data_IF_224534243004
#
_entry.id   IF_224534243004
#
_cell.length_a   1.000
_cell.length_b   1.000
_cell.length_c   1.000
_cell.angle_alpha   90.00
_cell.angle_beta   90.00
_cell.angle_gamma   90.00
#
_symmetry.space_group_name_H-M   'P 1'
#
loop_
_entity.id
_entity.type
_entity.pdbx_description
1 polymer ?
#
# COMPACT_ATOMS: atom_id res chain seq x y z
N UNK A 1 7.51 38.45 -32.82
CA UNK A 1 6.58 37.96 -32.29
C UNK A 1 6.21 36.05 -32.06
N UNK A 2 6.75 35.40 -31.87
CA UNK A 2 8.01 35.26 -30.41
C UNK A 2 7.11 35.22 -29.30
N UNK A 3 6.06 33.80 -29.46
CA UNK A 3 5.34 33.14 -28.41
C UNK A 3 5.51 31.53 -28.58
N UNK A 4 6.76 30.96 -29.40
CA UNK A 4 7.50 30.10 -29.56
C UNK A 4 8.92 29.71 -29.00
N UNK A 5 8.65 29.33 -27.55
CA UNK A 5 9.84 28.91 -26.41
C UNK A 5 9.55 29.67 -25.30
N UNK A 6 8.57 28.36 -24.38
CA UNK A 6 8.80 28.36 -22.89
C UNK A 6 7.75 27.17 -22.81
N UNK A 7 8.07 26.00 -23.34
CA UNK A 7 7.30 25.01 -22.84
C UNK A 7 8.89 24.09 -22.47
N UNK A 8 9.10 24.93 -21.32
CA UNK A 8 10.33 23.91 -20.70
C UNK A 8 9.54 22.54 -19.49
N UNK A 9 8.76 21.80 -20.47
CA UNK A 9 8.91 20.71 -19.52
C UNK A 9 10.38 20.36 -19.12
N UNK A 10 10.52 20.43 -17.88
CA UNK A 10 11.69 19.76 -17.25
C UNK A 10 10.91 18.45 -17.09
N UNK A 11 11.66 17.60 -17.49
CA UNK A 11 11.62 16.01 -17.44
C UNK A 11 11.98 15.84 -16.48
N UNK A 12 11.23 15.85 -15.24
CA UNK A 12 11.27 15.86 -13.76
C UNK A 12 10.91 14.63 -13.47
N UNK A 13 12.04 13.68 -12.97
CA UNK A 13 11.50 12.48 -12.26
C UNK A 13 10.27 11.54 -11.98
N UNK A 14 9.88 10.57 -12.15
CA UNK A 14 8.40 10.07 -11.84
C UNK A 14 8.60 9.66 -10.08
N UNK A 15 9.42 9.91 -9.82
CA UNK A 15 10.06 9.64 -8.43
C UNK A 15 9.72 10.91 -7.15
N UNK A 16 9.37 11.97 -8.06
CA UNK A 16 9.24 13.44 -7.69
C UNK A 16 7.91 14.13 -7.73
N UNK A 17 7.13 13.10 -8.64
CA UNK A 17 6.20 13.29 -9.04
C UNK A 17 5.15 12.44 -8.36
N UNK A 18 5.06 11.75 -8.19
CA UNK A 18 4.62 10.34 -7.80
C UNK A 18 4.50 9.44 -6.82
N UNK A 19 3.54 9.09 -5.31
CA UNK A 19 3.62 8.44 -4.41
C UNK A 19 2.27 7.62 -4.53
N UNK A 20 3.17 6.01 -4.67
CA UNK A 20 2.51 4.75 -4.89
C UNK A 20 1.37 4.35 -3.15
N UNK A 21 0.65 3.98 -3.12
CA UNK A 21 -0.52 3.75 -2.10
C UNK A 21 -1.11 2.52 -2.24
N UNK A 22 -0.54 1.55 -0.78
CA UNK A 22 -1.18 0.26 -0.73
C UNK A 22 -2.04 0.31 0.33
N UNK A 23 -3.14 -0.32 0.33
CA UNK A 23 -3.78 -0.29 1.28
C UNK A 23 -4.20 -1.78 2.14
N UNK A 24 -3.91 -2.72 2.99
CA UNK A 24 -4.35 -3.88 3.36
C UNK A 24 -4.83 -3.66 5.12
N UNK A 25 -5.56 -4.92 5.20
CA UNK A 25 -6.64 -5.10 6.16
C UNK A 25 -6.51 -6.52 6.60
N UNK A 26 -6.94 -6.75 7.74
CA UNK A 26 -7.00 -8.30 7.87
C UNK A 26 -7.96 -8.83 6.73
N UNK A 27 -7.62 -9.67 6.23
CA UNK A 27 -8.74 -10.81 5.10
C UNK A 27 -8.85 -11.83 5.94
N UNK A 28 -9.70 -13.03 5.14
CA UNK A 28 -9.96 -14.25 5.55
C UNK A 28 -8.35 -15.10 5.72
N UNK A 29 -7.91 -14.94 4.61
CA UNK A 29 -6.76 -15.75 4.09
C UNK A 29 -5.44 -15.51 5.09
N UNK A 30 -5.44 -14.38 5.42
CA UNK A 30 -4.23 -13.32 5.95
C UNK A 30 -3.67 -12.65 5.01
N UNK A 31 -3.05 -11.47 5.03
CA UNK A 31 -2.17 -11.26 4.53
C UNK A 31 -1.06 -11.88 4.12
N UNK A 32 -0.18 -11.63 3.26
CA UNK A 32 1.27 -12.38 3.45
C UNK A 32 2.01 -11.53 2.58
N UNK A 33 3.26 -10.92 3.22
CA UNK A 33 4.17 -10.49 2.67
C UNK A 33 4.71 -10.85 0.92
N UNK A 34 4.62 -12.64 0.48
CA UNK A 34 4.41 -13.03 -0.42
C UNK A 34 3.67 -12.15 -1.18
N UNK A 35 2.48 -12.12 -0.71
CA UNK A 35 1.80 -11.95 -2.06
C UNK A 35 1.88 -10.54 -2.18
N UNK A 36 2.22 -9.51 -1.40
CA UNK A 36 2.92 -8.35 -1.95
C UNK A 36 4.33 -8.55 -2.71
N UNK A 37 4.90 -8.95 -2.15
CA UNK A 37 6.16 -9.11 -3.17
C UNK A 37 6.06 -9.60 -4.40
N UNK A 38 4.97 -10.80 -4.57
CA UNK A 38 4.80 -11.15 -6.26
C UNK A 38 3.98 -10.02 -6.91
N UNK A 39 2.84 -9.39 -6.32
CA UNK A 39 2.18 -7.83 -6.42
C UNK A 39 2.84 -6.92 -7.05
N UNK A 40 3.96 -6.65 -6.16
CA UNK A 40 5.11 -5.43 -6.46
C UNK A 40 6.24 -5.53 -7.64
N UNK A 41 6.16 -7.01 -8.19
CA UNK A 41 6.94 -7.50 -9.27
C UNK A 41 6.14 -7.40 -10.29
N UNK A 42 5.42 -7.43 -10.36
CA UNK A 42 4.87 -6.74 -11.70
C UNK A 42 4.81 -5.06 -12.23
N UNK A 43 5.56 -4.51 -10.59
CA UNK A 43 4.90 -3.05 -11.22
C UNK A 43 6.20 -2.73 -12.03
N UNK A 44 7.27 -3.71 -12.33
CA UNK A 44 8.18 -3.14 -13.53
C UNK A 44 7.54 -3.27 -15.33
N UNK A 45 6.04 -3.65 -15.01
CA UNK A 45 5.24 -3.33 -16.07
C UNK A 45 5.02 -2.00 -16.49
N UNK A 46 4.27 -1.26 -15.50
CA UNK A 46 4.84 0.25 -15.31
C UNK A 46 5.77 0.81 -15.33
N UNK A 47 7.34 0.77 -14.96
CA UNK A 47 8.62 0.80 -15.53
C UNK A 47 8.87 0.67 -14.10
N UNK A 48 10.65 0.86 -14.57
CA UNK A 48 11.38 0.72 -13.27
C UNK A 48 11.80 1.74 -12.18
N UNK A 49 11.55 3.17 -12.66
CA UNK A 49 11.43 4.14 -11.64
C UNK A 49 9.97 4.24 -10.90
N UNK A 50 9.00 3.75 -11.54
CA UNK A 50 7.53 2.94 -10.53
C UNK A 50 7.84 1.97 -9.55
N UNK A 51 8.43 1.14 -10.13
CA UNK A 51 8.99 -0.29 -9.34
C UNK A 51 9.91 -0.05 -8.08
N UNK A 52 10.51 0.55 -8.69
CA UNK A 52 12.13 0.69 -7.73
C UNK A 52 12.47 2.03 -6.93
N UNK A 53 11.68 3.10 -7.72
CA UNK A 53 12.24 4.81 -7.14
C UNK A 53 11.40 5.23 -6.03
N UNK A 54 9.74 5.22 -6.88
CA UNK A 54 8.80 5.86 -6.19
C UNK A 54 8.62 5.68 -4.76
N UNK A 55 8.00 6.73 -4.34
CA UNK A 55 7.94 6.34 -2.43
C UNK A 55 6.53 5.65 -2.56
N UNK A 56 6.47 4.70 -1.57
CA UNK A 56 5.34 3.98 -1.33
C UNK A 56 5.36 3.80 0.47
N UNK A 57 3.61 3.83 0.71
CA UNK A 57 3.16 4.09 1.31
C UNK A 57 2.34 2.42 1.97
N UNK A 58 2.92 1.55 2.47
CA UNK A 58 1.67 0.66 2.64
C UNK A 58 0.93 1.09 3.89
N UNK A 59 -0.01 0.90 3.96
CA UNK A 59 -1.33 1.56 4.93
C UNK A 59 -1.63 -0.20 5.30
N UNK A 60 -1.60 -0.66 6.65
CA UNK A 60 -2.26 -1.05 7.46
C UNK A 60 -3.46 -0.49 8.35
N UNK A 61 -4.86 -0.72 7.45
CA UNK A 61 -5.98 0.05 8.05
C UNK A 61 -6.56 -0.78 9.62
N UNK A 62 -5.58 -1.56 10.10
CA UNK A 62 -6.06 -1.80 11.71
C UNK A 62 -6.76 -3.29 11.89
N UNK A 63 -7.74 -3.54 13.05
CA UNK A 63 -8.93 -4.17 13.22
C UNK A 63 -9.69 -3.59 14.25
N UNK A 64 -10.78 -4.46 15.04
CA UNK A 64 -11.54 -4.04 15.85
C UNK A 64 -11.73 -5.29 16.62
N UNK A 65 -11.23 -5.90 17.90
CA UNK A 65 -11.36 -7.42 18.11
C UNK A 65 -13.16 -7.51 18.04
N UNK A 66 -13.32 -8.84 18.20
CA UNK A 66 -14.63 -8.86 18.41
C UNK A 66 -15.27 -8.96 19.81
N UNK A 67 -15.51 -8.07 20.58
CA UNK A 67 -15.76 -8.03 21.90
C UNK A 67 -17.77 -8.60 22.15
N UNK A 68 -18.38 -9.14 23.62
CA UNK A 68 -19.03 -9.60 23.71
C UNK A 68 -20.14 -8.00 23.91
N UNK A 69 -19.79 -6.84 23.53
CA UNK A 69 -20.42 -6.01 22.69
C UNK A 69 -20.75 -5.76 21.18
N UNK A 70 -20.15 -6.50 20.19
CA UNK A 70 -20.78 -6.70 19.27
C UNK A 70 -22.17 -6.41 18.83
N UNK A 71 -22.92 -5.28 18.27
CA UNK A 71 -24.22 -5.61 17.97
C UNK A 71 -24.59 -6.50 17.28
N UNK A 72 -25.61 -7.19 17.31
CA UNK A 72 -26.23 -8.67 16.62
C UNK A 72 -26.32 -7.84 15.24
N UNK A 73 -26.15 -6.97 14.68
CA UNK A 73 -26.10 -6.00 13.27
C UNK A 73 -24.62 -6.73 12.78
N UNK A 74 -23.58 -7.70 13.68
CA UNK A 74 -22.21 -8.19 13.01
C UNK A 74 -22.27 -9.83 12.95
N UNK A 75 -23.72 -10.38 13.96
CA UNK A 75 -23.47 -11.57 14.02
C UNK A 75 -22.84 -12.70 12.67
N UNK A 76 -23.26 -12.09 11.71
CA UNK A 76 -22.95 -12.62 10.24
C UNK A 76 -20.71 -12.47 10.48
N UNK A 77 -20.34 -13.59 10.62
CA UNK A 77 -19.20 -13.55 10.12
C UNK A 77 -18.46 -12.87 8.80
N UNK A 78 -19.17 -12.91 8.08
CA UNK A 78 -18.76 -12.23 6.68
C UNK A 78 -19.03 -10.97 6.37
N UNK A 79 -19.81 -10.16 7.29
CA UNK A 79 -20.08 -8.98 7.80
C UNK A 79 -19.11 -8.09 8.95
N UNK A 80 -19.05 -9.03 9.61
CA UNK A 80 -17.98 -9.05 10.78
C UNK A 80 -16.64 -8.75 10.30
N UNK A 81 -15.71 -9.19 9.16
CA UNK A 81 -14.37 -9.13 8.60
C UNK A 81 -14.66 -7.97 7.34
N UNK A 82 -15.53 -7.78 6.81
CA UNK A 82 -15.61 -6.86 5.89
C UNK A 82 -15.78 -5.23 6.75
N UNK A 83 -16.15 -5.46 7.96
CA UNK A 83 -15.96 -4.44 8.92
C UNK A 83 -14.79 -4.07 9.58
N UNK A 84 -13.58 -5.19 9.57
CA UNK A 84 -12.52 -5.19 10.12
C UNK A 84 -12.63 -6.35 11.59
N UNK A 85 -13.92 -6.23 12.24
CA UNK A 85 -14.03 -7.43 13.08
C UNK A 85 -13.54 -9.05 13.01
N UNK A 86 -12.22 -8.93 13.85
CA UNK A 86 -11.48 -9.79 13.50
C UNK A 86 -11.83 -10.53 15.32
N UNK A 87 -11.47 -12.35 15.02
CA UNK A 87 -11.13 -12.93 16.27
C UNK A 87 -9.33 -13.27 16.37
N UNK A 88 -9.67 -13.67 17.58
CA UNK A 88 -8.43 -13.69 18.40
C UNK A 88 -6.67 -14.43 17.52
N UNK A 89 -7.30 -15.39 16.30
CA UNK A 89 -6.07 -16.21 15.55
C UNK A 89 -6.02 -15.26 14.26
N UNK A 90 -7.05 -14.18 14.10
CA UNK A 90 -6.99 -13.65 12.85
C UNK A 90 -6.27 -12.15 13.05
N UNK A 91 -6.56 -11.41 14.47
CA UNK A 91 -5.57 -10.10 15.06
C UNK A 91 -4.10 -10.78 15.39
N UNK A 92 -4.05 -12.04 16.07
CA UNK A 92 -2.51 -12.68 16.01
C UNK A 92 -1.63 -13.15 14.28
N UNK A 93 -2.43 -13.34 13.51
CA UNK A 93 -2.07 -13.12 11.61
C UNK A 93 -1.32 -12.03 11.51
N UNK A 94 -2.19 -11.09 11.90
CA UNK A 94 -2.46 -9.69 11.44
C UNK A 94 -1.29 -9.46 12.01
N UNK A 95 -0.86 -9.09 13.18
CA UNK A 95 0.28 -8.52 13.77
C UNK A 95 1.45 -9.02 13.37
N UNK A 96 1.31 -10.67 13.54
CA UNK A 96 2.76 -11.25 13.06
C UNK A 96 2.48 -10.85 11.48
N UNK A 97 1.77 -10.20 10.36
CA UNK A 97 1.63 -9.81 8.98
C UNK A 97 2.68 -8.96 9.12
N UNK A 98 1.90 -7.35 9.97
CA UNK A 98 2.39 -6.59 10.32
C UNK A 98 4.53 -6.11 10.60
N UNK A 99 4.72 -7.08 11.48
CA UNK A 99 6.16 -7.33 11.85
C UNK A 99 6.53 -7.59 10.76
N UNK A 100 6.43 -8.63 10.23
CA UNK A 100 7.53 -9.08 8.90
C UNK A 100 7.05 -8.44 7.98
N UNK A 101 6.12 -7.87 7.65
CA UNK A 101 6.04 -6.38 6.78
C UNK A 101 7.19 -5.34 6.85
N UNK A 102 7.18 -4.94 8.07
CA UNK A 102 8.05 -4.02 8.97
C UNK A 102 9.78 -4.32 8.81
N UNK A 103 9.47 -5.48 8.96
CA UNK A 103 11.28 -6.16 9.21
C UNK A 103 11.76 -6.20 7.39
N UNK A 104 10.66 -6.98 6.98
CA UNK A 104 11.14 -6.90 5.39
C UNK A 104 11.41 -5.98 4.65
N UNK A 105 10.60 -4.31 4.85
CA UNK A 105 11.08 -3.28 4.31
C UNK A 105 12.15 -2.75 5.18
N UNK A 106 12.17 -3.05 6.67
CA UNK A 106 13.79 -2.25 6.93
C UNK A 106 14.62 -2.98 6.06
N UNK A 107 15.13 -4.27 6.11
CA UNK A 107 16.07 -4.89 5.60
C UNK A 107 16.18 -4.51 3.89
N UNK A 108 14.92 -4.26 2.92
CA UNK A 108 15.23 -4.04 1.59
C UNK A 108 15.31 -2.55 1.53
N UNK A 109 15.06 -1.50 2.25
CA UNK A 109 15.64 -0.06 2.26
C UNK A 109 17.39 -0.22 2.27
N UNK A 110 18.00 -1.14 3.57
CA UNK A 110 18.94 -0.57 3.70
C UNK A 110 20.07 -0.92 2.78
N UNK A 111 19.51 -2.47 1.95
CA UNK A 111 20.11 -3.24 1.19
C UNK A 111 20.73 -2.18 0.02
N UNK A 112 22.16 -3.34 -0.44
CA UNK A 112 22.31 -2.29 -1.76
C UNK A 112 21.76 -2.88 -2.99
N UNK A 113 21.46 -3.95 -2.98
CA UNK A 113 20.18 -4.74 -3.99
C UNK A 113 18.88 -3.64 -4.34
N UNK A 114 18.44 -3.46 -5.82
CA UNK A 114 17.25 -3.84 -6.12
C UNK A 114 15.97 -4.13 -5.86
N UNK A 115 15.25 -3.21 -4.86
CA UNK A 115 14.15 -4.07 -4.46
C UNK A 115 12.67 -3.67 -4.39
N UNK A 116 12.04 -4.27 -5.38
CA UNK A 116 10.54 -3.71 -4.95
C UNK A 116 9.66 -3.26 -3.41
N UNK A 117 10.58 -3.31 -2.64
CA UNK A 117 9.89 -2.32 -1.28
C UNK A 117 11.12 -1.48 -1.30
N UNK A 118 12.17 -1.16 -1.76
CA UNK A 118 12.57 -0.28 -2.11
C UNK A 118 12.07 1.26 -2.03
N UNK A 119 12.65 2.42 -1.41
CA UNK A 119 11.75 4.07 -0.86
C UNK A 119 10.21 3.35 -0.57
N UNK A 120 9.94 2.05 0.71
CA UNK A 120 8.38 2.12 1.03
C UNK A 120 8.57 2.29 2.50
N UNK A 121 7.29 2.66 3.20
CA UNK A 121 6.89 3.10 4.54
C UNK A 121 6.09 2.22 5.09
N UNK A 122 5.44 1.73 6.00
CA UNK A 122 4.66 0.84 6.65
C UNK A 122 3.78 2.08 7.65
N UNK A 123 2.54 2.51 7.31
CA UNK A 123 1.93 3.32 8.27
C UNK A 123 0.44 2.46 8.66
N UNK A 124 0.89 1.99 9.94
CA UNK A 124 -0.41 1.42 10.96
C UNK A 124 -1.24 2.49 11.25
N UNK A 125 -2.46 1.67 11.35
CA UNK A 125 -3.58 2.35 12.33
C UNK A 125 -3.90 1.76 13.61
N UNK A 126 -4.14 2.07 14.12
CA UNK A 126 -4.69 1.34 15.83
C UNK A 126 -5.81 0.54 15.57
N UNK A 127 -6.77 1.27 15.50
CA UNK A 127 -8.13 0.87 14.48
C UNK A 127 -8.45 0.65 13.17
N UNK A 128 -9.44 -0.26 13.05
CA UNK A 128 -9.83 0.25 11.56
C UNK A 128 -11.01 1.19 11.28
N UNK A 129 -10.59 1.74 10.15
CA UNK A 129 -11.10 3.42 10.24
C UNK A 129 -11.85 2.66 8.46
N UNK A 130 -11.52 1.87 7.58
CA UNK A 130 -12.39 1.33 6.66
C UNK A 130 -11.48 2.19 5.55
N UNK A 131 -11.16 2.35 4.51
CA UNK A 131 -10.36 1.73 3.08
C UNK A 131 -10.79 3.60 2.78
N UNK A 132 -11.13 4.24 2.56
CA UNK A 132 -11.35 5.98 2.54
C UNK A 132 -10.90 6.59 3.33
N UNK A 133 -10.44 6.11 4.84
CA UNK A 133 -9.96 6.94 5.97
C UNK A 133 -8.43 6.54 5.97
N UNK A 134 -8.29 5.00 5.77
CA UNK A 134 -6.91 4.90 5.66
C UNK A 134 -6.03 5.59 5.14
N UNK A 135 -6.52 5.62 3.75
CA UNK A 135 -6.28 5.90 2.43
C UNK A 135 -6.55 7.81 2.57
N UNK A 136 -7.01 8.21 3.25
CA UNK A 136 -7.08 9.98 3.83
C UNK A 136 -5.79 10.14 4.60
N UNK A 137 -5.75 8.98 5.94
CA UNK A 137 -4.56 9.36 7.01
C UNK A 137 -2.87 9.41 5.88
N UNK A 138 -3.06 8.39 4.46
CA UNK A 138 -1.91 8.05 4.21
C UNK A 138 -1.70 9.57 3.05
N UNK A 139 -2.91 9.91 2.47
CA UNK A 139 -2.79 11.37 1.89
C UNK A 139 -1.80 12.72 2.78
N UNK A 140 -2.02 12.71 3.99
CA UNK A 140 -1.45 13.46 4.71
C UNK A 140 0.22 13.26 4.92
N UNK A 141 0.44 11.96 4.15
CA UNK A 141 2.00 12.11 4.20
C UNK A 141 2.11 12.14 2.89
N UNK A 142 1.56 11.99 1.99
CA UNK A 142 2.32 12.31 0.54
C UNK A 142 2.91 13.82 0.21
N UNK A 143 3.74 14.21 -0.18
CA UNK A 143 3.79 15.54 -0.49
C UNK A 143 4.39 15.81 -2.80
N UNK A 144 4.08 14.75 -3.07
CA UNK A 144 3.99 14.49 -4.01
C UNK A 144 2.75 14.95 -5.03
N UNK A 145 3.00 15.65 -5.70
CA UNK A 145 1.40 15.65 -6.85
C UNK A 145 0.98 14.99 -7.17
N UNK A 146 0.98 13.59 -7.48
CA UNK A 146 0.24 12.56 -8.07
C UNK A 146 -0.01 11.55 -6.90
N UNK A 147 -0.82 10.41 -6.95
CA UNK A 147 -0.91 9.27 -6.02
C UNK A 147 -1.56 8.76 -6.61
N UNK A 148 -0.86 7.38 -6.93
CA UNK A 148 -1.10 6.13 -7.46
C UNK A 148 -1.78 4.90 -6.42
N UNK A 149 -3.16 4.75 -6.24
CA UNK A 149 -4.17 4.12 -5.20
C UNK A 149 -3.78 2.87 -5.53
N UNK A 150 -3.43 1.61 -5.34
CA UNK A 150 -3.57 -0.07 -5.50
C UNK A 150 -3.72 -1.25 -4.43
N UNK A 151 -4.68 -2.05 -4.72
CA UNK A 151 -4.79 -2.86 -3.95
C UNK A 151 -4.01 -3.49 -3.70
N UNK A 152 -3.54 -4.18 -2.94
CA UNK A 152 -2.49 -5.18 -2.19
C UNK A 152 -2.18 -6.49 -3.01
N UNK A 153 -3.53 -6.98 -3.55
CA UNK A 153 -3.56 -7.96 -4.52
C UNK A 153 -3.35 -7.92 -5.85
N UNK A 154 -3.75 -6.61 -6.22
CA UNK A 154 -3.70 -6.55 -7.91
C UNK A 154 -2.52 -6.01 -8.67
N UNK A 155 -2.07 -7.20 -9.83
CA UNK A 155 -0.77 -7.15 -10.40
C UNK A 155 -1.17 -6.07 -12.17
N UNK A 156 -0.21 -6.05 -12.10
CA UNK A 156 0.10 -5.65 -13.56
C UNK A 156 0.35 -6.30 -15.00
N UNK A 157 -0.39 -6.45 -15.17
CA UNK A 157 -0.45 -7.45 -16.67
C UNK A 157 0.01 -7.47 -17.57
N UNK A 158 0.36 -5.75 -18.44
CA UNK A 158 0.67 -5.76 -19.49
C UNK A 158 1.71 -4.77 -19.42
N UNK A 159 2.54 -3.58 -20.23
CA UNK A 159 3.63 -2.68 -20.17
C UNK A 159 2.35 -1.49 -20.17
N UNK A 160 3.04 -0.55 -19.18
CA UNK A 160 2.41 0.67 -19.17
C UNK A 160 2.91 1.20 -20.88
N UNK A 161 1.90 1.73 -21.58
CA UNK A 161 2.31 2.79 -23.01
C UNK A 161 3.04 3.65 -22.68
N UNK A 162 2.77 4.25 -21.60
CA UNK A 162 4.16 5.69 -21.27
C UNK A 162 5.78 5.07 -21.04
N UNK A 163 6.64 5.78 -21.81
CA UNK A 163 7.79 5.91 -21.30
C UNK A 163 8.41 6.53 -19.98
N UNK A 164 9.28 5.90 -19.28
CA UNK A 164 9.64 6.69 -18.01
C UNK A 164 10.73 7.56 -18.38
#
# INVERSE_FOLDING_TARGET
>A
KDELENADQSDEMLVEKLTIIVTTSPIKSNPSTELLQNTFDTFKLAGEEFAFHCKKIIVCDGFRRKDNNVTQKHANPKQAMRNGIVDFDQEKNYIQFKQALKDLIGAENNGEQKSVFHNTEVMELEERHGYGFALKRALNAVSTPYVCVIQHDRTFMRQTPVKE
#
